data_IF_274403932773
#
_entry.id   IF_274403932773
#
_cell.length_a   1.000
_cell.length_b   1.000
_cell.length_c   1.000
_cell.angle_alpha   90.00
_cell.angle_beta   90.00
_cell.angle_gamma   90.00
#
_symmetry.space_group_name_H-M   'P 1'
#
loop_
_entity.id
_entity.type
_entity.pdbx_description
1 polymer ?
#
# COMPACT_ATOMS: atom_id res chain seq x y z
N UNK A 1 -0.71 11.77 -0.90
CA UNK A 1 -0.37 12.65 -1.54
C UNK A 1 -0.79 13.93 -1.73
N UNK A 2 0.74 14.81 -1.73
CA UNK A 2 0.30 16.33 -1.84
C UNK A 2 0.30 16.17 -3.13
N UNK A 3 0.80 15.23 -4.41
CA UNK A 3 0.42 15.45 -5.86
C UNK A 3 -1.05 15.22 -6.06
N UNK A 4 -1.52 14.24 -5.25
CA UNK A 4 -3.02 14.09 -5.44
C UNK A 4 -3.79 15.23 -5.24
N UNK A 5 -3.40 15.85 -3.85
CA UNK A 5 -4.44 17.40 -3.73
C UNK A 5 -4.29 18.23 -4.71
N UNK A 6 -3.11 18.27 -4.99
CA UNK A 6 -2.74 19.84 -6.39
C UNK A 6 -3.56 19.44 -7.30
N UNK A 7 -3.48 18.02 -7.72
CA UNK A 7 -4.31 18.00 -8.82
C UNK A 7 -5.88 17.41 -8.94
N UNK A 8 -6.15 17.55 -7.69
CA UNK A 8 -7.98 17.44 -7.01
C UNK A 8 -8.24 16.55 -7.36
N UNK A 9 -7.93 15.13 -7.64
CA UNK A 9 -8.46 13.92 -8.23
C UNK A 9 -9.02 12.99 -6.72
N UNK A 10 -9.02 13.56 -5.50
CA UNK A 10 -9.45 13.02 -4.54
C UNK A 10 -8.77 11.87 -3.61
N UNK A 11 -7.61 11.86 -4.44
CA UNK A 11 -7.19 10.56 -3.64
C UNK A 11 -5.75 10.36 -2.88
N UNK A 12 -5.66 11.78 -2.55
CA UNK A 12 -4.81 11.50 -1.21
C UNK A 12 -5.30 10.91 0.01
N UNK A 13 -4.49 11.03 0.93
CA UNK A 13 -4.54 10.06 2.42
C UNK A 13 -3.95 10.98 3.58
N UNK A 14 -4.82 10.87 4.76
CA UNK A 14 -4.12 11.12 6.40
C UNK A 14 -3.82 9.61 6.25
N UNK A 15 -2.52 9.78 6.80
CA UNK A 15 -1.60 8.45 6.82
C UNK A 15 -1.18 8.78 8.65
N UNK A 16 -1.76 7.76 9.78
CA UNK A 16 -1.13 7.74 10.99
C UNK A 16 -0.63 6.27 11.59
N UNK A 17 0.38 5.93 12.07
CA UNK A 17 0.67 4.53 12.03
C UNK A 17 2.09 4.80 13.39
N UNK A 18 1.49 3.27 14.04
CA UNK A 18 2.07 3.54 15.64
C UNK A 18 3.54 2.11 15.23
N UNK A 19 4.28 2.33 15.20
CA UNK A 19 5.48 1.92 15.02
C UNK A 19 6.35 1.28 16.42
N UNK A 20 6.61 -0.08 16.43
CA UNK A 20 6.66 -0.29 17.51
C UNK A 20 8.06 -1.79 17.56
N UNK A 21 8.86 -1.29 17.98
CA UNK A 21 10.81 -2.03 17.38
C UNK A 21 10.79 -1.85 15.96
N UNK A 22 10.64 -0.97 15.58
CA UNK A 22 10.79 -0.69 13.52
C UNK A 22 9.39 -1.07 12.88
N UNK A 23 8.71 -1.78 13.52
CA UNK A 23 7.08 -2.66 12.86
C UNK A 23 6.18 -1.97 12.99
N UNK A 24 5.07 -1.71 12.03
CA UNK A 24 4.26 -0.87 11.79
C UNK A 24 2.97 -1.82 12.64
N UNK A 25 2.62 -1.42 14.16
CA UNK A 25 1.45 -2.42 14.12
C UNK A 25 0.38 -2.01 14.51
N UNK A 26 -0.26 -1.14 14.10
CA UNK A 26 -1.20 0.20 14.33
C UNK A 26 -1.16 1.04 13.39
N UNK A 27 -2.23 1.19 12.24
CA UNK A 27 -2.34 2.13 11.32
C UNK A 27 -3.79 2.47 10.83
N UNK A 28 -3.75 3.85 10.27
CA UNK A 28 -4.99 4.45 9.97
C UNK A 28 -4.61 5.16 8.74
N UNK A 29 -5.44 4.78 7.48
CA UNK A 29 -5.30 5.55 6.11
C UNK A 29 -7.07 6.07 5.74
N UNK A 30 -7.24 7.49 6.11
CA UNK A 30 -8.18 7.83 5.60
C UNK A 30 -8.11 8.37 4.28
N UNK A 31 -9.32 8.42 3.44
CA UNK A 31 -9.02 9.09 1.77
C UNK A 31 -10.61 10.24 2.54
N UNK A 32 -10.36 11.13 2.23
CA UNK A 32 -11.41 11.97 2.70
C UNK A 32 -12.54 12.23 1.77
N UNK A 33 -11.53 12.87 0.77
CA UNK A 33 -13.09 13.22 -0.21
C UNK A 33 -13.46 11.65 -0.84
N UNK A 34 -13.23 10.57 -0.71
CA UNK A 34 -14.17 9.54 -0.91
C UNK A 34 -14.93 8.89 0.59
N UNK A 35 -14.37 9.35 1.74
CA UNK A 35 -14.70 9.24 2.92
C UNK A 35 -14.92 7.88 3.21
N UNK A 36 -14.23 7.57 3.12
CA UNK A 36 -13.15 5.66 3.19
C UNK A 36 -12.13 5.93 4.14
N UNK A 37 -12.01 5.01 5.21
CA UNK A 37 -11.12 4.83 6.39
C UNK A 37 -10.89 3.22 6.25
N UNK A 38 -9.02 2.85 6.42
CA UNK A 38 -9.42 2.14 6.49
C UNK A 38 -7.69 1.89 7.93
N UNK A 39 -8.18 0.69 8.57
CA UNK A 39 -7.37 0.60 9.86
C UNK A 39 -6.84 -0.47 10.14
N UNK A 40 -5.67 -0.95 10.70
CA UNK A 40 -5.26 -2.30 11.46
C UNK A 40 -5.26 -1.98 12.87
N UNK A 41 -5.27 -3.33 13.35
CA UNK A 41 -4.99 -3.00 14.63
C UNK A 41 -4.88 -4.62 15.33
N UNK A 42 -3.82 -4.73 16.10
CA UNK A 42 -4.09 -6.74 16.47
C UNK A 42 -4.23 -7.64 15.51
N UNK A 43 -3.29 -7.04 14.75
CA UNK A 43 -3.79 -8.29 13.53
C UNK A 43 -4.78 -8.23 12.56
N UNK A 44 -5.51 -7.45 12.60
CA UNK A 44 -6.92 -7.65 12.04
C UNK A 44 -6.77 -6.10 10.91
N UNK A 45 -7.62 -6.37 10.10
CA UNK A 45 -7.59 -4.62 9.22
C UNK A 45 -8.83 -4.41 8.88
N UNK A 46 -9.59 -3.68 8.81
CA UNK A 46 -10.70 -2.92 8.73
C UNK A 46 -11.19 -1.91 7.73
N UNK A 47 -12.03 -1.60 6.83
CA UNK A 47 -12.89 -0.57 5.94
C UNK A 47 -14.04 -0.17 6.67
N UNK A 48 -13.94 1.30 6.72
CA UNK A 48 -15.56 1.78 6.73
C UNK A 48 -15.16 2.79 6.06
N UNK A 49 -17.06 2.51 5.28
CA UNK A 49 -17.65 3.08 4.36
C UNK A 49 -18.76 3.64 4.64
N UNK A 50 -19.14 4.47 4.23
CA UNK A 50 -21.18 5.07 4.40
C UNK A 50 -21.23 4.28 5.62
N UNK A 51 -20.66 4.29 6.71
CA UNK A 51 -21.32 3.99 8.12
C UNK A 51 -20.97 2.33 8.82
N UNK A 52 -20.58 1.80 7.55
CA UNK A 52 -20.20 0.15 8.08
C UNK A 52 -18.79 -0.19 7.98
N UNK A 53 -18.36 -0.46 9.10
CA UNK A 53 -17.58 -0.95 9.01
C UNK A 53 -17.20 -2.56 9.00
N UNK A 54 -16.10 -2.82 8.16
CA UNK A 54 -15.96 -4.43 7.72
C UNK A 54 -14.42 -4.64 8.07
N UNK A 55 -14.59 -5.80 8.63
CA UNK A 55 -12.77 -6.70 8.24
C UNK A 55 -12.70 -6.72 6.99
N UNK A 56 -11.73 -6.37 6.35
CA UNK A 56 -10.90 -6.73 4.74
C UNK A 56 -9.68 -8.08 5.48
N UNK A 57 -9.42 -8.34 3.85
CA UNK A 57 -8.51 -9.84 3.94
C UNK A 57 -8.24 -9.43 2.47
N UNK A 58 -6.85 -9.69 2.38
CA UNK A 58 -6.45 -10.46 1.17
C UNK A 58 -7.22 -11.10 0.71
N UNK A 59 -7.25 -11.72 -1.15
CA UNK A 59 -7.64 -12.21 -2.12
C UNK A 59 -6.81 -12.85 -3.46
N UNK A 60 -6.72 -14.14 -3.48
CA UNK A 60 -5.87 -14.21 -4.49
C UNK A 60 -7.13 -14.27 -6.03
N UNK A 61 -6.47 -13.87 -6.82
CA UNK A 61 -7.07 -13.49 -8.32
C UNK A 61 -6.48 -13.92 -9.55
N UNK A 62 -7.13 -14.50 -10.69
CA UNK A 62 -6.27 -14.89 -11.58
C UNK A 62 -6.53 -14.61 -12.37
N UNK A 63 -6.57 -13.63 -13.75
CA UNK A 63 -5.15 -13.00 -13.80
C UNK A 63 -4.91 -12.35 -12.44
N UNK A 64 -4.00 -12.13 -11.68
CA UNK A 64 -3.43 -11.10 -10.71
C UNK A 64 -3.87 -9.57 -11.85
N UNK A 65 -4.37 -8.64 -10.36
CA UNK A 65 -4.29 -6.90 -11.11
C UNK A 65 -2.98 -6.97 -10.09
N UNK A 66 -2.51 -5.56 -10.77
CA UNK A 66 -0.96 -4.83 -10.40
C UNK A 66 -1.89 -3.56 -10.03
N UNK A 67 -1.51 -3.07 -8.93
CA UNK A 67 -1.63 -1.81 -8.76
C UNK A 67 -0.29 -0.91 -8.64
N UNK A 68 -0.52 0.30 -9.68
CA UNK A 68 0.59 1.11 -10.00
C UNK A 68 0.51 2.65 -9.80
N UNK A 69 1.45 3.12 -9.69
CA UNK A 69 1.56 4.78 -9.69
C UNK A 69 1.12 5.71 -10.65
N UNK A 70 0.35 5.90 -11.06
CA UNK A 70 -0.26 6.69 -11.65
C UNK A 70 0.93 7.74 -12.30
N UNK A 71 1.95 8.49 -11.93
CA UNK A 71 2.37 9.39 -12.13
C UNK A 71 3.95 8.96 -12.74
N UNK A 72 4.45 7.22 -12.84
CA UNK A 72 5.66 7.42 -12.70
C UNK A 72 5.78 6.02 -13.40
N UNK A 73 6.28 6.29 -15.28
CA UNK A 73 6.67 5.89 -16.33
C UNK A 73 8.08 5.09 -16.28
N UNK A 74 8.37 4.12 -15.38
CA UNK A 74 9.53 3.59 -14.61
C UNK A 74 9.95 2.58 -15.41
N UNK A 75 11.36 2.60 -16.43
CA UNK A 75 11.87 1.15 -16.95
C UNK A 75 11.74 0.19 -16.13
N UNK A 76 12.42 0.56 -15.04
CA UNK A 76 12.30 -0.93 -13.87
C UNK A 76 10.74 -1.80 -13.86
N UNK A 77 9.74 -0.61 -13.72
CA UNK A 77 8.58 -1.46 -13.73
C UNK A 77 7.76 -2.14 -14.54
N UNK A 78 8.32 -1.81 -16.05
CA UNK A 78 7.81 -1.84 -17.51
C UNK A 78 8.44 -3.60 -17.80
N UNK A 79 10.15 -3.35 -17.19
CA UNK A 79 10.85 -4.93 -17.42
C UNK A 79 9.98 -6.04 -16.14
N UNK A 80 9.97 -5.44 -14.82
CA UNK A 80 8.97 -6.40 -14.22
C UNK A 80 7.73 -6.81 -14.67
N UNK A 81 7.28 -5.77 -14.86
CA UNK A 81 5.89 -6.05 -15.41
C UNK A 81 6.02 -7.40 -16.82
N UNK A 82 6.64 -7.19 -17.37
CA UNK A 82 6.79 -7.96 -18.68
C UNK A 82 7.54 -9.15 -18.51
N UNK A 83 8.21 -9.94 -17.14
CA UNK A 83 8.50 -11.20 -16.54
C UNK A 83 7.07 -11.77 -15.48
N UNK A 84 6.58 -10.61 -15.35
CA UNK A 84 5.66 -11.06 -14.22
C UNK A 84 4.45 -12.43 -15.04
N UNK A 85 4.18 -12.30 -16.37
CA UNK A 85 3.79 -12.74 -16.94
C UNK A 85 2.00 -12.71 -16.67
N UNK A 86 1.02 -13.19 -17.54
CA UNK A 86 -0.45 -12.44 -17.41
C UNK A 86 -0.93 -12.08 -16.40
N UNK A 87 -1.31 -10.31 -16.12
CA UNK A 87 -1.76 -9.69 -15.53
C UNK A 87 -2.64 -8.50 -16.16
N UNK A 88 -3.34 -7.98 -15.13
CA UNK A 88 -4.01 -6.85 -15.32
C UNK A 88 -3.56 -5.73 -14.55
N UNK A 89 -3.73 -4.18 -14.97
CA UNK A 89 -3.19 -3.28 -13.72
C UNK A 89 -4.21 -2.32 -13.86
N UNK A 90 -4.08 -1.46 -12.92
CA UNK A 90 -4.79 -0.29 -12.23
C UNK A 90 -3.82 0.89 -11.35
N UNK A 91 -4.67 1.79 -11.67
CA UNK A 91 -3.52 3.06 -11.12
C UNK A 91 -4.57 3.75 -10.26
N UNK A 92 -3.96 3.84 -8.81
CA UNK A 92 -4.79 4.97 -7.62
C UNK A 92 -3.43 5.75 -7.39
N UNK A 93 -3.18 6.98 -6.52
CA UNK A 93 -2.51 7.46 -5.86
C UNK A 93 -2.49 7.57 -4.10
N UNK A 94 -1.15 7.70 -3.65
CA UNK A 94 -1.55 7.62 -2.30
C UNK A 94 -1.03 6.59 -1.72
N UNK A 95 -1.25 6.46 -0.51
CA UNK A 95 -1.21 4.92 0.32
C UNK A 95 -2.23 4.07 0.13
N UNK A 96 -3.62 4.30 -0.62
CA UNK A 96 -4.57 4.03 -1.22
C UNK A 96 -4.23 2.81 -2.00
N UNK A 97 -2.88 2.64 -2.69
CA UNK A 97 -2.88 1.40 -3.25
C UNK A 97 -2.04 0.02 -1.93
N UNK A 98 -1.69 0.21 -1.12
CA UNK A 98 -1.57 -0.58 -0.09
C UNK A 98 -2.98 -1.30 -0.16
N UNK A 99 -4.15 -0.03 0.35
CA UNK A 99 -5.22 -0.79 1.01
C UNK A 99 -6.05 -1.23 -0.13
N UNK A 100 -6.32 -1.56 -2.14
CA UNK A 100 -6.63 -2.09 -2.69
C UNK A 100 -6.04 -3.77 -2.67
N UNK A 101 -4.50 -3.89 -2.04
CA UNK A 101 -3.91 -5.00 -1.95
C UNK A 101 -4.98 -5.46 -0.74
N UNK A 102 -4.84 -4.96 0.32
CA UNK A 102 -5.50 -5.02 1.75
C UNK A 102 -7.23 -6.15 1.55
N UNK A 103 -7.61 -5.12 1.20
CA UNK A 103 -9.40 -5.68 0.58
C UNK A 103 -9.44 -6.44 -0.59
N UNK A 104 -8.49 -6.84 -1.07
CA UNK A 104 -8.63 -7.79 -2.41
C UNK A 104 -8.94 -7.77 -3.57
N UNK A 105 -8.48 -6.57 -3.89
CA UNK A 105 -8.55 -5.63 -4.79
C UNK A 105 -8.00 -5.91 -6.04
N UNK A 106 -6.96 -5.60 -5.33
CA UNK A 106 -5.61 -5.93 -6.24
C UNK A 106 -4.71 -6.85 -5.20
N UNK A 107 -3.74 -7.58 -5.97
CA UNK A 107 -2.93 -9.00 -5.75
C UNK A 107 -1.68 -8.08 -5.27
N UNK A 108 -0.97 -7.58 -5.69
CA UNK A 108 0.78 -6.95 -6.14
C UNK A 108 0.61 -5.28 -6.57
N UNK A 109 1.12 -4.73 -5.86
CA UNK A 109 1.36 -3.35 -5.73
C UNK A 109 3.50 -3.29 -5.37
N UNK A 110 3.65 -2.99 -6.57
CA UNK A 110 5.83 -3.40 -7.21
C UNK A 110 5.84 -2.00 -7.27
N UNK A 111 7.12 -1.41 -6.48
CA UNK A 111 7.22 -0.34 -6.21
C UNK A 111 8.84 0.05 -6.35
N UNK A 112 9.45 0.78 -7.11
CA UNK A 112 11.09 1.08 -7.33
C UNK A 112 11.66 2.45 -6.95
N UNK A 113 10.43 3.72 -7.22
CA UNK A 113 11.27 4.71 -7.22
C UNK A 113 10.97 4.80 -5.43
N UNK A 114 11.73 5.96 -4.95
CA UNK A 114 12.01 6.13 -3.47
C UNK A 114 10.69 6.02 -2.92
N UNK A 115 10.45 6.32 -1.79
CA UNK A 115 9.30 6.57 -0.84
C UNK A 115 9.91 7.02 0.84
N UNK A 116 8.91 7.66 0.94
CA UNK A 116 9.35 8.01 2.39
C UNK A 116 8.41 7.25 3.47
N UNK A 117 9.40 6.79 4.76
CA UNK A 117 8.59 6.18 5.33
C UNK A 117 7.13 6.43 6.18
N UNK A 118 6.88 7.56 6.19
CA UNK A 118 5.42 8.41 6.47
C UNK A 118 4.60 7.92 5.27
N UNK A 119 5.22 7.86 3.97
CA UNK A 119 4.16 7.32 3.05
C UNK A 119 3.98 6.15 2.86
N UNK A 120 4.38 4.91 3.83
CA UNK A 120 4.34 3.57 3.68
C UNK A 120 3.95 3.23 5.06
N UNK A 121 4.16 3.92 6.28
CA UNK A 121 4.12 2.90 7.31
C UNK A 121 2.46 2.49 7.80
N UNK A 122 1.80 3.55 7.43
CA UNK A 122 0.06 3.03 7.98
C UNK A 122 -0.32 2.41 6.92
N UNK A 123 -0.14 2.48 5.88
CA UNK A 123 -0.45 1.31 4.28
C UNK A 123 0.10 -0.54 4.78
N UNK A 124 1.51 -0.15 5.23
CA UNK A 124 1.89 -1.12 5.50
C UNK A 124 1.39 -1.88 6.98
N UNK A 125 0.98 -1.37 7.76
CA UNK A 125 0.18 -1.80 9.20
C UNK A 125 -1.18 -2.13 8.33
N UNK A 126 -1.90 -1.61 7.70
CA UNK A 126 -3.13 -2.20 6.75
C UNK A 126 -3.00 -3.36 5.97
N UNK A 127 -2.35 -3.57 5.39
CA UNK A 127 -1.58 -4.53 4.16
C UNK A 127 -1.52 -5.77 5.14
N UNK A 128 -0.37 -5.55 6.17
CA UNK A 128 0.14 -6.35 6.54
C UNK A 128 -0.68 -7.60 7.36
N UNK A 129 -1.96 -6.55 8.42
CA UNK A 129 -2.94 -6.80 9.17
C UNK A 129 -3.82 -7.63 8.05
N UNK A 130 -3.67 -6.99 6.43
CA UNK A 130 -5.11 -8.26 6.19
C UNK A 130 -4.22 -9.30 5.25
N UNK A 131 -2.89 -9.90 5.73
CA UNK A 131 -1.88 -10.74 5.15
C UNK A 131 -1.03 -10.61 3.74
N UNK A 132 -1.21 -9.55 3.80
CA UNK A 132 -0.03 -9.26 2.82
C UNK A 132 1.25 -9.16 3.16
N UNK A 133 2.74 -9.53 2.15
CA UNK A 133 3.68 -9.38 2.24
C UNK A 133 3.77 -8.10 2.12
N UNK A 134 4.89 -7.18 2.73
CA UNK A 134 5.43 -5.82 2.70
C UNK A 134 7.41 -6.09 2.66
N UNK A 135 7.47 -6.66 1.32
CA UNK A 135 8.71 -6.98 1.26
C UNK A 135 9.78 -5.64 0.80
N UNK A 136 10.71 -5.70 1.11
CA UNK A 136 12.12 -4.97 -0.01
C UNK A 136 12.39 -6.07 -1.08
N UNK A 137 12.82 -5.82 -2.37
CA UNK A 137 13.07 -6.48 -3.34
C UNK A 137 14.52 -7.81 -3.01
N UNK A 138 15.16 -7.56 -1.83
CA UNK A 138 15.72 -8.66 -1.14
C UNK A 138 15.17 -9.38 -0.41
N UNK A 139 13.78 -9.68 -0.16
CA UNK A 139 12.68 -10.25 0.28
C UNK A 139 12.45 -10.25 2.19
N UNK A 140 13.14 -9.00 2.69
CA UNK A 140 12.93 -8.64 3.40
C UNK A 140 11.72 -7.70 4.25
N UNK A 141 11.13 -7.80 5.85
CA UNK A 141 10.15 -6.94 5.38
C UNK A 141 10.52 -5.60 5.53
N UNK A 142 9.64 -4.52 4.79
CA UNK A 142 10.26 -2.93 5.37
C UNK A 142 9.97 -2.57 6.43
N UNK A 143 11.48 -2.32 7.20
CA UNK A 143 11.55 -1.87 8.37
C UNK A 143 11.62 -0.23 8.41
N UNK A 144 11.44 -0.27 9.63
CA UNK A 144 10.84 1.65 10.62
C UNK A 144 12.06 2.18 11.44
N UNK A 145 12.69 0.99 11.70
CA UNK A 145 13.94 1.55 12.92
C UNK A 145 14.33 2.59 12.80
N UNK A 146 14.33 3.25 13.61
CA UNK A 146 15.26 4.94 13.16
C UNK A 146 16.24 4.89 12.82
N UNK A 147 16.67 5.41 11.82
CA UNK A 147 17.91 5.84 11.21
C UNK A 147 18.31 7.03 10.43
N UNK A 148 19.17 7.69 10.14
CA UNK A 148 19.29 8.81 9.58
C UNK A 148 18.61 9.20 8.15
N UNK A 149 18.36 8.09 7.44
CA UNK A 149 18.07 8.45 5.96
C UNK A 149 16.40 8.34 6.48
N UNK A 150 15.41 9.14 5.99
CA UNK A 150 13.96 8.59 6.03
C UNK A 150 13.05 7.68 4.78
N UNK A 151 14.34 7.73 3.64
CA UNK A 151 14.17 6.96 2.49
C UNK A 151 13.54 5.92 2.39
N UNK A 152 12.80 4.63 2.03
CA UNK A 152 13.04 3.85 1.84
C UNK A 152 13.16 2.77 0.93
N UNK A 153 14.05 1.67 0.43
CA UNK A 153 14.08 1.23 -0.48
C UNK A 153 12.81 0.85 -1.32
N UNK A 154 13.11 0.15 -2.59
CA UNK A 154 12.22 -0.41 -3.26
C UNK A 154 11.58 -1.27 -2.67
N UNK A 155 10.11 -1.86 -3.25
CA UNK A 155 9.23 -3.29 -2.00
C UNK A 155 8.30 -3.22 -2.88
N UNK A 156 7.77 -4.34 -2.31
CA UNK A 156 6.09 -4.84 -3.44
C UNK A 156 5.39 -4.71 -1.92
N UNK A 157 4.25 -5.18 -2.25
CA UNK A 157 3.25 -5.50 -1.60
C UNK A 157 2.48 -6.84 -2.04
N UNK A 158 2.15 -8.05 -1.63
CA UNK A 158 2.24 -9.22 -2.17
C UNK A 158 1.42 -9.90 -1.35
N UNK A 159 0.11 -10.83 -2.19
CA UNK A 159 -0.39 -11.98 -1.63
C UNK A 159 0.40 -13.32 -1.88
N UNK A 160 1.35 -13.35 -2.50
CA UNK A 160 2.16 -14.21 -2.72
C UNK A 160 3.21 -14.37 -2.02
#
# INVERSE_FOLDING_TARGET
GTKEFIKRNGEFTVNIALIDHGKPILGVVYAPVMNVMYSAAEGKAWKEECGVRKQIQVRDARPPLVVISRSHADAELKEYLQQLGEHQTTSIGSSLKFCLVAEGQAQLYPRFGPTNIWDTAAGHAVAAAAGAHVHDWQGKPLDYTPRESFLNPGFRVSIY
#
